data_IF_842941872657
#
_entry.id   IF_842941872657
#
_cell.length_a   1.000
_cell.length_b   1.000
_cell.length_c   1.000
_cell.angle_alpha   90.00
_cell.angle_beta   90.00
_cell.angle_gamma   90.00
#
_symmetry.space_group_name_H-M   'P 1'
#
loop_
_entity.id
_entity.type
_entity.pdbx_description
1 polymer ?
#
# COMPACT_ATOMS: atom_id res chain seq x y z
N UNK A 1 12.75 -36.94 21.50
CA UNK A 1 11.62 -35.62 21.87
C UNK A 1 11.07 -34.81 20.98
N UNK A 2 10.14 -34.93 20.50
CA UNK A 2 9.48 -33.86 19.27
C UNK A 2 8.83 -32.82 19.81
N UNK A 3 9.84 -31.60 19.71
CA UNK A 3 9.37 -30.38 20.09
C UNK A 3 7.90 -30.19 18.68
N UNK A 4 7.13 -30.15 18.93
CA UNK A 4 6.04 -29.87 18.22
C UNK A 4 5.65 -28.30 18.92
N UNK A 5 6.47 -27.25 17.34
CA UNK A 5 6.64 -25.60 17.61
C UNK A 5 5.03 -25.61 17.71
N UNK A 6 4.48 -24.79 18.72
CA UNK A 6 3.09 -24.77 18.67
C UNK A 6 3.40 -22.77 18.59
N UNK A 7 2.51 -22.57 17.01
CA UNK A 7 2.49 -21.11 16.09
C UNK A 7 1.12 -20.19 17.00
N UNK A 8 0.23 -20.81 17.44
CA UNK A 8 -0.38 -20.10 18.16
C UNK A 8 -0.09 -18.60 19.15
N UNK A 9 0.96 -18.34 19.59
CA UNK A 9 0.88 -17.39 20.42
C UNK A 9 1.72 -16.29 19.55
N UNK A 10 2.13 -16.97 18.26
CA UNK A 10 2.35 -15.95 17.21
C UNK A 10 1.17 -15.22 16.40
N UNK A 11 -0.02 -15.96 16.44
CA UNK A 11 -1.38 -15.50 16.17
C UNK A 11 -1.75 -13.57 16.18
N UNK A 12 -1.31 -12.92 17.67
CA UNK A 12 -1.67 -11.98 17.65
C UNK A 12 -0.44 -10.81 16.65
N UNK A 13 0.46 -11.15 16.60
CA UNK A 13 1.79 -10.49 15.68
C UNK A 13 1.65 -10.68 13.91
N UNK A 14 1.23 -11.86 13.64
CA UNK A 14 0.49 -12.17 12.39
C UNK A 14 -0.60 -11.11 11.87
N UNK A 15 -1.59 -11.11 12.77
CA UNK A 15 -2.52 -10.32 12.70
C UNK A 15 -2.27 -8.54 12.45
N UNK A 16 -1.61 -8.39 13.85
CA UNK A 16 -0.69 -7.01 14.02
C UNK A 16 0.05 -6.70 12.20
N UNK A 17 0.77 -7.35 11.77
CA UNK A 17 1.32 -7.15 10.55
C UNK A 17 0.49 -7.17 9.54
N UNK A 18 -0.16 -7.97 9.27
CA UNK A 18 -1.14 -8.02 8.31
C UNK A 18 -1.97 -6.47 8.30
N UNK A 19 -2.27 -6.38 9.68
CA UNK A 19 -3.09 -4.75 9.59
C UNK A 19 -2.22 -3.90 8.69
N UNK A 20 -0.64 -3.50 9.65
CA UNK A 20 0.22 -2.73 9.20
C UNK A 20 0.63 -2.66 7.56
N UNK A 21 0.56 -4.15 7.25
CA UNK A 21 1.00 -4.27 5.63
C UNK A 21 -0.44 -3.75 4.68
N UNK A 22 -1.56 -3.84 5.27
CA UNK A 22 -2.77 -3.85 4.47
C UNK A 22 -3.22 -2.17 4.71
N UNK A 23 -3.08 -1.15 5.51
CA UNK A 23 -2.58 0.51 5.69
C UNK A 23 -1.98 0.77 5.03
N UNK A 24 -0.54 0.31 4.88
CA UNK A 24 0.79 0.66 3.94
C UNK A 24 0.20 0.77 1.98
N UNK A 25 -0.20 -0.65 2.43
CA UNK A 25 -0.63 -1.18 0.96
C UNK A 25 -2.07 -0.43 0.35
N UNK A 26 -3.23 -0.99 0.75
CA UNK A 26 -4.73 -0.47 0.25
C UNK A 26 -4.71 1.10 0.39
N UNK A 27 -4.09 1.82 1.61
CA UNK A 27 -4.34 3.64 1.42
C UNK A 27 -3.87 4.19 0.52
N UNK A 28 -2.50 4.43 0.24
CA UNK A 28 -2.00 5.14 -0.97
C UNK A 28 -2.46 4.52 -2.26
N UNK A 29 -2.93 2.89 -1.94
CA UNK A 29 -3.10 2.72 -3.33
C UNK A 29 -4.84 2.84 -3.75
N UNK A 30 -5.63 3.13 -3.30
CA UNK A 30 -7.28 3.46 -3.03
C UNK A 30 -7.30 5.23 -3.31
N UNK A 31 -5.90 5.90 -3.03
CA UNK A 31 -5.64 7.50 -2.51
C UNK A 31 -5.49 7.78 -4.54
N UNK A 32 -4.17 6.81 -4.95
CA UNK A 32 -4.05 7.22 -5.92
C UNK A 32 -5.63 6.72 -7.17
N UNK A 33 -6.17 5.53 -6.81
CA UNK A 33 -7.41 5.64 -8.01
C UNK A 33 -7.93 6.62 -7.70
N UNK A 34 -8.74 6.86 -6.51
CA UNK A 34 -9.41 8.35 -6.58
C UNK A 34 -8.70 9.54 -7.15
N UNK A 35 -7.62 9.86 -6.85
CA UNK A 35 -6.87 11.06 -7.82
C UNK A 35 -7.03 10.62 -9.35
N UNK A 36 -6.96 9.32 -9.60
CA UNK A 36 -6.65 9.11 -11.26
C UNK A 36 -7.91 9.23 -11.65
N UNK A 37 -8.94 8.89 -10.88
CA UNK A 37 -10.52 8.59 -11.63
C UNK A 37 -11.18 10.35 -11.39
N UNK A 38 -10.91 10.66 -10.53
CA UNK A 38 -11.09 12.37 -10.48
C UNK A 38 -10.61 13.05 -11.33
N UNK A 39 -9.35 13.09 -12.04
CA UNK A 39 -8.22 13.94 -13.03
C UNK A 39 -9.10 13.45 -14.37
N UNK A 40 -9.48 11.86 -14.45
CA UNK A 40 -9.45 11.59 -15.49
C UNK A 40 -11.33 12.75 -16.19
N UNK A 41 -12.12 12.66 -15.26
CA UNK A 41 -13.26 13.25 -15.50
C UNK A 41 -12.80 14.59 -15.49
N UNK A 42 -11.88 15.70 -15.20
CA UNK A 42 -11.20 17.04 -15.43
C UNK A 42 -10.56 17.15 -16.46
N UNK A 43 -9.84 16.34 -16.98
CA UNK A 43 -8.34 16.73 -17.42
C UNK A 43 -8.02 15.70 -18.52
N UNK A 44 -7.55 16.20 -20.18
CA UNK A 44 -7.24 15.54 -20.91
C UNK A 44 -6.35 14.09 -21.01
N UNK A 45 -6.84 13.05 -20.89
CA UNK A 45 -5.95 12.16 -20.99
C UNK A 45 -4.20 11.52 -20.49
N UNK A 46 -3.87 12.47 -21.40
CA UNK A 46 -2.42 12.52 -21.24
C UNK A 46 -2.07 13.42 -20.49
N UNK A 47 -2.65 14.21 -19.70
CA UNK A 47 -2.35 14.94 -18.20
C UNK A 47 -2.34 14.02 -17.19
N UNK A 48 -3.38 13.57 -17.20
CA UNK A 48 -4.28 12.68 -15.96
C UNK A 48 -2.98 11.32 -15.93
N UNK A 49 -2.79 10.37 -16.94
CA UNK A 49 -1.53 9.53 -16.82
C UNK A 49 -0.19 9.87 -16.46
N UNK A 50 0.12 11.25 -16.58
CA UNK A 50 1.16 11.99 -16.20
C UNK A 50 1.09 12.44 -14.99
N UNK A 51 0.15 12.42 -13.84
CA UNK A 51 -0.30 12.97 -12.88
C UNK A 51 -0.21 11.55 -11.78
N UNK A 52 -0.76 9.98 -12.97
CA UNK A 52 -1.16 9.49 -12.29
C UNK A 52 0.51 8.41 -12.14
N UNK A 53 1.27 8.70 -12.75
CA UNK A 53 2.61 8.16 -12.36
C UNK A 53 3.48 8.78 -11.73
N UNK A 54 3.03 10.44 -11.41
CA UNK A 54 3.71 11.13 -10.17
C UNK A 54 3.60 10.48 -8.87
N UNK A 55 2.34 10.52 -8.78
CA UNK A 55 1.05 9.38 -7.48
C UNK A 55 1.85 8.01 -7.46
N UNK A 56 2.17 7.00 -8.45
CA UNK A 56 2.70 6.01 -8.37
C UNK A 56 3.89 5.74 -8.12
N UNK A 57 4.91 7.29 -8.36
CA UNK A 57 6.26 7.19 -7.49
C UNK A 57 6.05 7.63 -6.27
N UNK A 58 5.24 8.48 -5.96
CA UNK A 58 4.78 8.63 -4.61
C UNK A 58 4.66 7.15 -3.90
N UNK A 59 4.35 7.12 -3.94
CA UNK A 59 3.73 5.32 -3.61
C UNK A 59 4.77 4.28 -3.66
N UNK A 60 5.82 4.55 -4.39
CA UNK A 60 6.77 3.39 -4.23
C UNK A 60 7.97 4.24 -2.97
N UNK A 61 8.13 5.25 -3.38
CA UNK A 61 8.84 6.05 -1.95
C UNK A 61 8.16 6.00 -0.70
N UNK A 62 6.71 6.05 -0.71
CA UNK A 62 6.66 6.03 0.56
C UNK A 62 6.35 4.41 1.49
N UNK A 63 6.16 3.51 0.21
CA UNK A 63 6.48 1.83 0.66
C UNK A 63 7.74 1.79 1.35
N UNK A 64 8.46 2.44 0.34
CA UNK A 64 9.64 2.30 0.63
C UNK A 64 10.80 2.66 1.60
N UNK A 65 10.08 3.69 2.11
CA UNK A 65 9.94 4.87 3.22
C UNK A 65 9.76 3.81 4.84
N UNK A 66 8.71 3.24 4.41
CA UNK A 66 7.92 2.31 5.85
C UNK A 66 8.43 1.20 5.85
N UNK A 67 9.52 0.32 4.86
CA UNK A 67 10.28 -0.75 4.85
C UNK A 67 11.55 -0.69 5.61
N UNK A 68 12.02 0.60 5.57
CA UNK A 68 13.35 1.17 5.86
C UNK A 68 13.76 1.88 6.89
N UNK A 69 12.24 2.57 7.59
CA UNK A 69 12.05 2.92 9.00
C UNK A 69 11.57 1.89 9.75
#
# INVERSE_FOLDING_TARGET
MNIIINFEPFNPTINDLAIKLAIVIFIPLFLALIVKVVLMKFMKESMAGRLASLSLLCFMYYVFKFITE
#
